data_IF_072356255886
#
_entry.id   IF_072356255886
#
_cell.length_a   1.000
_cell.length_b   1.000
_cell.length_c   1.000
_cell.angle_alpha   90.00
_cell.angle_beta   90.00
_cell.angle_gamma   90.00
#
_symmetry.space_group_name_H-M   'P 1'
#
loop_
_entity.id
_entity.type
_entity.pdbx_description
1 polymer ?
#
# COMPACT_ATOMS: atom_id res chain seq x y z
N UNK A 1 7.02 26.61 9.54
CA UNK A 1 7.28 26.41 8.52
C UNK A 1 6.19 25.47 8.01
N UNK A 2 5.25 25.96 7.44
CA UNK A 2 3.87 25.18 7.22
C UNK A 2 4.00 24.44 6.32
N UNK A 3 4.24 23.24 5.91
CA UNK A 3 4.25 22.09 4.86
C UNK A 3 2.58 22.04 4.30
N UNK A 4 2.50 22.52 3.10
CA UNK A 4 1.39 22.87 2.26
C UNK A 4 0.56 21.25 2.24
N UNK A 5 -0.52 21.33 2.24
CA UNK A 5 -1.59 19.99 2.48
C UNK A 5 -2.07 20.46 0.78
N UNK A 6 -1.26 19.94 -0.16
CA UNK A 6 -1.44 19.87 -1.89
C UNK A 6 -0.72 18.39 -2.05
N UNK A 7 -1.45 17.28 -2.27
CA UNK A 7 -2.60 16.95 -2.35
C UNK A 7 -2.65 15.41 -2.56
N UNK A 8 -2.64 14.66 -2.39
CA UNK A 8 -3.05 13.34 -1.85
C UNK A 8 -4.03 13.16 -2.52
N UNK A 9 -4.81 12.81 -3.06
CA UNK A 9 -6.09 12.43 -3.71
C UNK A 9 -6.36 10.90 -3.74
N UNK A 10 -5.33 10.17 -4.31
CA UNK A 10 -5.31 8.43 -4.84
C UNK A 10 -4.36 7.96 -3.54
N UNK A 11 -4.37 6.81 -3.71
CA UNK A 11 -3.57 5.66 -3.49
C UNK A 11 -3.64 4.18 -4.55
N UNK A 12 -2.52 3.67 -5.19
CA UNK A 12 -2.40 2.77 -5.87
C UNK A 12 -1.73 1.70 -4.55
N UNK A 13 -2.55 0.48 -4.60
CA UNK A 13 -2.22 -0.73 -4.16
C UNK A 13 -1.88 -1.45 -4.36
N UNK A 14 -0.57 -2.70 -4.45
CA UNK A 14 -0.79 -3.47 -5.49
C UNK A 14 -0.28 -4.86 -4.07
N UNK A 15 -1.04 -6.14 -4.13
CA UNK A 15 -1.36 -6.92 -3.57
C UNK A 15 -1.07 -8.18 -3.86
N UNK A 16 0.15 -8.72 -3.42
CA UNK A 16 0.48 -9.94 -3.67
C UNK A 16 0.28 -11.20 -3.27
N UNK A 17 -0.79 -11.94 -3.94
CA UNK A 17 -1.72 -13.16 -3.44
C UNK A 17 -1.33 -14.09 -2.29
N UNK A 18 0.20 -14.53 -2.61
CA UNK A 18 0.61 -15.77 -1.68
C UNK A 18 1.11 -15.29 -0.47
N UNK A 19 1.50 -14.08 -0.45
CA UNK A 19 2.52 -13.79 1.16
C UNK A 19 1.23 -12.61 1.66
N UNK A 20 0.50 -12.06 0.85
CA UNK A 20 -0.63 -11.07 1.28
C UNK A 20 0.52 -9.56 1.38
N UNK A 21 2.04 -9.60 0.51
CA UNK A 21 2.42 -8.74 1.01
C UNK A 21 1.57 -7.50 -0.07
N UNK A 22 1.23 -6.29 0.77
CA UNK A 22 1.25 -4.81 0.13
C UNK A 22 1.97 -4.18 0.00
N UNK A 23 1.92 -3.56 -1.14
CA UNK A 23 2.73 -1.87 -1.60
C UNK A 23 1.69 -1.13 -1.91
N UNK A 24 2.52 0.79 -1.56
CA UNK A 24 1.06 1.63 -1.61
C UNK A 24 2.25 2.61 -1.91
N UNK A 25 1.31 3.44 -3.12
CA UNK A 25 1.93 4.36 -3.28
C UNK A 25 1.07 5.69 -3.35
N UNK A 26 1.11 6.82 -2.43
CA UNK A 26 0.31 8.32 -2.48
C UNK A 26 0.52 8.58 -3.71
N UNK A 27 -0.40 9.13 -4.49
CA UNK A 27 -0.52 9.54 -5.50
C UNK A 27 -1.61 10.73 -5.90
N UNK A 28 -1.10 12.30 -6.58
CA UNK A 28 -2.16 13.35 -6.64
C UNK A 28 -3.28 13.18 -7.55
N UNK A 29 -2.55 11.85 -8.59
CA UNK A 29 -3.70 11.54 -9.90
C UNK A 29 -2.98 10.79 -10.16
N UNK A 30 -4.15 9.50 -10.54
CA UNK A 30 -3.66 8.30 -11.65
C UNK A 30 -3.27 8.63 -12.78
N UNK A 31 -2.35 7.90 -13.00
CA UNK A 31 -1.94 7.58 -14.80
C UNK A 31 -1.07 6.58 -15.08
N UNK A 32 -1.34 6.27 -16.49
CA UNK A 32 -0.96 4.67 -17.25
C UNK A 32 0.91 4.86 -16.70
N UNK A 33 1.08 6.17 -17.38
CA UNK A 33 2.82 5.65 -16.40
C UNK A 33 3.17 5.68 -14.91
N UNK A 34 2.21 6.33 -14.21
CA UNK A 34 3.03 6.27 -12.90
C UNK A 34 2.48 4.62 -12.24
N UNK A 35 1.03 4.21 -12.83
CA UNK A 35 0.64 3.06 -12.81
C UNK A 35 1.65 1.69 -13.23
N UNK A 36 2.21 1.83 -14.12
CA UNK A 36 3.57 1.52 -14.97
C UNK A 36 5.22 1.41 -14.01
N UNK A 37 5.26 2.97 -13.53
CA UNK A 37 6.23 3.02 -12.87
C UNK A 37 6.32 2.39 -11.63
N UNK A 38 5.21 2.61 -10.67
CA UNK A 38 5.30 1.46 -9.70
C UNK A 38 4.94 -0.03 -9.37
N UNK A 39 4.25 -0.31 -10.73
CA UNK A 39 5.03 -1.40 -11.29
C UNK A 39 6.00 -2.29 -11.19
N UNK A 40 6.69 -1.42 -12.48
CA UNK A 40 7.73 -2.07 -12.58
C UNK A 40 8.81 -1.68 -10.95
N UNK A 41 8.77 -0.56 -10.22
CA UNK A 41 9.87 -0.64 -9.67
C UNK A 41 9.56 -1.41 -7.95
N UNK A 42 8.35 -1.29 -7.72
CA UNK A 42 7.79 -2.05 -6.48
C UNK A 42 7.47 -3.72 -6.63
N UNK A 43 7.18 -4.02 -7.93
CA UNK A 43 6.46 -5.43 -7.85
C UNK A 43 7.64 -5.91 -9.09
N UNK A 44 7.59 -5.83 -10.38
CA UNK A 44 8.60 -6.41 -11.49
C UNK A 44 9.97 -6.38 -10.87
N UNK A 45 10.38 -5.53 -10.13
CA UNK A 45 11.96 -5.51 -10.11
C UNK A 45 12.46 -6.33 -8.58
N UNK A 46 11.36 -6.76 -7.72
CA UNK A 46 11.77 -7.30 -6.74
C UNK A 46 11.50 -8.23 -6.80
N UNK A 47 10.58 -8.89 -7.18
CA UNK A 47 9.60 -10.37 -7.46
C UNK A 47 9.18 -10.63 -8.39
N UNK A 48 9.92 -10.58 -9.48
CA UNK A 48 9.68 -10.73 -10.89
C UNK A 48 8.14 -10.50 -11.84
N UNK A 49 8.15 -10.49 -13.05
CA UNK A 49 6.92 -10.76 -13.97
C UNK A 49 5.52 -11.50 -13.13
N UNK A 50 4.62 -10.86 -12.71
CA UNK A 50 3.65 -12.05 -12.19
C UNK A 50 2.45 -12.22 -13.31
N UNK A 51 2.47 -13.97 -13.14
CA UNK A 51 1.67 -14.47 -13.82
C UNK A 51 0.28 -14.14 -14.03
N UNK A 52 -0.45 -13.34 -13.25
CA UNK A 52 -1.69 -12.80 -13.29
C UNK A 52 -1.69 -11.42 -12.59
N UNK A 53 -2.54 -10.44 -13.05
CA UNK A 53 -2.37 -9.10 -12.33
C UNK A 53 -4.49 -8.85 -13.02
N UNK A 54 -4.60 -8.84 -11.45
CA UNK A 54 -6.07 -8.27 -11.21
C UNK A 54 -6.19 -6.84 -10.39
N UNK A 55 -6.96 -6.23 -11.33
CA UNK A 55 -7.21 -4.75 -11.28
C UNK A 55 -8.52 -4.19 -10.86
N UNK A 56 -8.91 -3.89 -9.92
CA UNK A 56 -10.55 -3.39 -9.06
C UNK A 56 -10.25 -1.48 -9.04
N UNK A 57 -11.13 -0.49 -9.88
CA UNK A 57 -11.03 0.12 -9.41
C UNK A 57 -12.42 0.55 -8.23
N UNK A 58 -12.02 1.38 -7.59
CA UNK A 58 -12.99 1.23 -6.33
C UNK A 58 -14.50 1.61 -6.32
N UNK A 59 -15.70 1.36 -6.34
CA UNK A 59 -16.90 2.12 -6.48
C UNK A 59 -16.88 3.37 -5.73
N UNK A 60 -17.78 4.14 -6.38
CA UNK A 60 -17.88 5.88 -6.27
C UNK A 60 -18.32 5.94 -4.93
N UNK A 61 -19.44 5.48 -4.56
CA UNK A 61 -20.11 5.43 -3.48
C UNK A 61 -19.21 4.96 -2.03
N UNK A 62 -18.61 3.81 -2.23
CA UNK A 62 -17.42 3.42 -1.28
C UNK A 62 -16.38 4.36 -1.15
N UNK A 63 -16.14 5.01 -1.98
CA UNK A 63 -15.05 5.83 -2.09
C UNK A 63 -15.55 7.57 -1.48
N UNK A 64 -16.91 7.91 -1.86
CA UNK A 64 -17.43 9.14 -1.00
C UNK A 64 -17.35 8.38 0.63
N UNK A 65 -18.04 7.46 1.14
CA UNK A 65 -17.99 7.54 2.34
C UNK A 65 -16.68 6.77 3.09
N UNK A 66 -15.49 6.77 2.37
CA UNK A 66 -14.22 6.51 2.81
C UNK A 66 -13.46 7.95 2.77
N UNK A 67 -13.65 8.87 1.68
CA UNK A 67 -13.51 9.81 1.34
C UNK A 67 -14.10 10.74 3.22
N UNK A 68 -15.36 10.71 3.46
CA UNK A 68 -15.70 11.45 4.24
C UNK A 68 -15.37 11.07 5.65
N UNK A 69 -14.95 10.15 6.34
CA UNK A 69 -14.14 9.35 7.21
C UNK A 69 -13.13 9.92 7.25
N UNK A 70 -12.65 10.33 5.99
CA UNK A 70 -11.03 10.68 5.78
C UNK A 70 -10.59 12.17 6.30
N UNK A 71 -11.35 13.16 5.88
CA UNK A 71 -11.55 14.26 5.90
C UNK A 71 -11.62 14.44 7.35
N UNK A 72 -12.40 13.88 7.71
CA UNK A 72 -13.09 13.83 9.51
C UNK A 72 -11.68 13.27 10.48
N UNK A 73 -10.44 12.96 9.58
CA UNK A 73 -9.55 12.66 10.08
C UNK A 73 -8.31 13.54 10.11
N UNK A 74 -8.66 14.61 9.28
CA UNK A 74 -7.82 15.76 8.82
C UNK A 74 -6.86 15.71 8.25
N UNK A 75 -6.81 14.47 7.09
CA UNK A 75 -5.58 14.04 6.58
C UNK A 75 -4.17 13.25 6.67
N UNK A 76 -4.69 13.31 8.27
CA UNK A 76 -3.11 12.49 9.30
C UNK A 76 -3.20 11.07 8.55
N UNK A 77 -3.78 10.28 7.60
CA UNK A 77 -3.50 9.11 6.94
C UNK A 77 -2.97 9.25 6.20
N UNK A 78 -2.42 10.04 5.85
CA UNK A 78 -1.09 9.78 4.74
C UNK A 78 0.20 10.11 5.59
N UNK A 79 0.23 10.51 7.16
CA UNK A 79 1.38 10.38 7.91
C UNK A 79 1.37 9.03 8.59
N UNK A 80 0.07 8.73 8.73
CA UNK A 80 -0.28 7.32 9.64
C UNK A 80 0.20 6.27 8.51
N UNK A 81 0.29 6.31 6.98
CA UNK A 81 0.15 5.40 6.11
C UNK A 81 1.67 4.25 6.24
N UNK A 82 2.71 4.82 6.49
CA UNK A 82 4.06 4.55 6.91
C UNK A 82 3.52 3.32 8.17
N UNK A 83 3.44 3.21 9.33
CA UNK A 83 3.10 3.21 10.67
C UNK A 83 2.30 1.41 10.61
N UNK A 84 0.89 1.86 9.64
CA UNK A 84 -0.02 1.36 9.43
C UNK A 84 0.60 0.40 8.54
N UNK A 85 1.23 0.06 7.43
CA UNK A 85 1.78 -0.87 6.84
C UNK A 85 3.03 -1.35 7.41
N UNK A 86 3.51 -0.86 7.81
CA UNK A 86 4.60 -1.73 8.96
C UNK A 86 3.95 -2.15 9.85
N UNK A 87 3.31 -1.91 10.51
CA UNK A 87 2.45 -3.01 11.36
C UNK A 87 1.79 -4.33 10.71
N UNK A 88 1.32 -4.02 9.88
CA UNK A 88 0.34 -4.69 9.16
C UNK A 88 1.65 -5.70 8.44
N UNK A 89 2.87 -5.37 7.84
CA UNK A 89 4.08 -6.74 7.47
C UNK A 89 4.52 -7.30 8.70
N UNK A 90 4.29 -7.10 9.91
CA UNK A 90 5.06 -7.20 11.18
C UNK A 90 4.23 -8.13 11.67
N UNK A 91 2.76 -7.84 11.54
CA UNK A 91 2.06 -8.71 12.48
C UNK A 91 1.68 -9.95 11.93
N UNK A 92 1.84 -11.31 12.62
CA UNK A 92 1.30 -12.78 11.83
C UNK A 92 -0.32 -12.27 12.04
N UNK A 93 -0.56 -13.05 10.73
CA UNK A 93 -1.71 -12.93 9.89
C UNK A 93 -1.93 -14.14 10.72
N UNK A 94 -3.84 -14.10 11.16
CA UNK A 94 -4.50 -14.99 12.02
C UNK A 94 -4.42 -16.68 11.63
N UNK A 95 -4.70 -16.11 9.91
CA UNK A 95 -5.06 -17.51 9.28
C UNK A 95 -3.63 -18.16 8.95
N UNK A 96 -2.52 -17.63 8.59
CA UNK A 96 -1.43 -18.18 8.37
C UNK A 96 -0.03 -18.48 9.73
N UNK A 97 -0.50 -17.92 10.71
CA UNK A 97 0.33 -17.43 11.63
C UNK A 97 1.57 -16.82 11.77
N UNK A 98 2.19 -15.90 10.45
CA UNK A 98 3.07 -15.74 10.11
C UNK A 98 3.21 -14.38 9.42
N UNK A 99 4.07 -13.81 9.47
CA UNK A 99 4.06 -12.26 9.03
C UNK A 99 4.49 -11.87 7.55
N UNK A 100 3.28 -11.33 7.04
CA UNK A 100 3.55 -10.78 5.22
C UNK A 100 5.22 -10.73 5.25
N UNK A 101 5.97 -10.04 6.20
CA UNK A 101 7.19 -9.92 5.97
C UNK A 101 8.43 -10.77 5.80
N UNK A 102 7.63 -12.24 6.77
CA UNK A 102 8.53 -13.50 6.72
C UNK A 102 8.20 -14.05 5.11
N UNK A 103 6.80 -14.23 4.98
CA UNK A 103 6.76 -15.21 4.10
C UNK A 103 7.16 -14.62 3.03
N UNK A 104 7.02 -13.42 2.76
CA UNK A 104 7.93 -12.01 1.39
C UNK A 104 9.62 -12.61 1.67
N UNK A 105 10.11 -12.62 2.56
CA UNK A 105 11.68 -12.17 2.40
C UNK A 105 12.24 -13.37 3.01
N UNK A 106 11.73 -14.53 4.41
CA UNK A 106 12.11 -15.78 4.64
C UNK A 106 12.80 -15.59 6.04
N UNK A 107 12.58 -14.24 6.54
CA UNK A 107 13.25 -13.78 8.05
C UNK A 107 12.18 -13.22 8.51
N UNK A 108 13.06 -13.42 10.28
CA UNK A 108 11.70 -13.07 11.17
C UNK A 108 11.01 -11.68 11.65
N UNK A 109 12.35 -10.69 11.50
CA UNK A 109 12.36 -9.37 12.06
C UNK A 109 12.72 -8.56 10.83
N UNK A 110 12.00 -7.25 10.49
CA UNK A 110 12.87 -6.36 9.65
C UNK A 110 13.75 -6.20 10.34
N UNK A 111 15.17 -5.76 9.96
CA UNK A 111 15.99 -4.52 10.53
C UNK A 111 15.34 -3.23 11.19
N UNK A 112 15.73 -2.53 12.02
CA UNK A 112 14.89 -1.05 12.07
C UNK A 112 15.37 0.16 11.54
N UNK A 113 15.77 -0.10 9.76
CA UNK A 113 15.68 0.93 8.94
C UNK A 113 15.38 1.33 7.64
N UNK A 114 14.01 0.38 7.49
CA UNK A 114 13.04 0.65 6.66
C UNK A 114 11.46 1.61 7.31
#
# INVERSE_FOLDING_TARGET
MKESHEGVKFLIVAIEYFTNWVEVEQVATISAERVKQFYWKKIICCFGLPGVIISELANKIILQGLRRRLEEAKGRWAQELPQVLWSYHTTPHSTTQETPFRLTFGTDTPNRNW
#
